data_IF_853948177274
#
_entry.id   IF_853948177274
#
_cell.length_a   1.000
_cell.length_b   1.000
_cell.length_c   1.000
_cell.angle_alpha   90.00
_cell.angle_beta   90.00
_cell.angle_gamma   90.00
#
_symmetry.space_group_name_H-M   'P 1'
#
loop_
_entity.id
_entity.type
_entity.pdbx_description
1 polymer ?
#
# COMPACT_ATOMS: atom_id res chain seq x y z
N UNK A 1 -25.31 9.02 17.48
CA UNK A 1 -24.14 9.91 16.57
C UNK A 1 -23.63 8.84 15.83
N UNK A 2 -24.24 9.40 13.94
CA UNK A 2 -23.52 8.32 12.99
C UNK A 2 -21.92 8.49 13.26
N UNK A 3 -21.13 7.85 13.45
CA UNK A 3 -19.88 7.65 13.22
C UNK A 3 -19.29 8.02 12.05
N UNK A 4 -19.20 9.32 11.70
CA UNK A 4 -19.20 10.12 10.14
C UNK A 4 -17.72 9.34 9.64
N UNK A 5 -17.87 8.57 8.60
CA UNK A 5 -16.75 7.85 8.07
C UNK A 5 -16.20 9.31 7.60
N UNK A 6 -14.76 9.38 7.91
CA UNK A 6 -14.05 9.84 7.03
C UNK A 6 -13.91 10.11 5.56
N UNK A 7 -14.61 8.81 4.74
CA UNK A 7 -15.03 8.76 3.16
C UNK A 7 -16.02 9.60 2.59
N UNK A 8 -17.27 10.20 3.78
CA UNK A 8 -18.33 11.22 3.65
C UNK A 8 -17.82 12.38 3.18
N UNK A 9 -16.58 12.90 4.07
CA UNK A 9 -16.41 13.76 4.15
C UNK A 9 -15.84 14.67 2.58
N UNK A 10 -16.33 15.57 2.39
CA UNK A 10 -16.28 16.78 1.10
C UNK A 10 -14.62 17.40 1.57
N UNK A 11 -14.20 18.12 3.09
CA UNK A 11 -13.45 18.41 3.62
C UNK A 11 -12.26 18.24 3.85
N UNK A 12 -11.11 19.21 2.41
CA UNK A 12 -10.16 19.00 2.13
C UNK A 12 -8.85 18.77 3.97
N UNK A 13 -9.38 19.46 4.97
CA UNK A 13 -8.83 19.65 6.41
C UNK A 13 -9.10 18.59 6.80
N UNK A 14 -10.54 17.78 7.02
CA UNK A 14 -10.57 16.88 7.72
C UNK A 14 -9.50 15.61 7.26
N UNK A 15 -9.57 15.73 6.35
CA UNK A 15 -8.95 13.98 5.41
C UNK A 15 -7.11 14.45 6.07
N UNK A 16 -6.60 16.19 5.65
CA UNK A 16 -5.13 16.28 5.94
C UNK A 16 -4.96 16.37 7.18
N UNK A 17 -6.06 16.53 8.71
CA UNK A 17 -5.90 15.88 9.99
C UNK A 17 -5.74 14.31 10.37
N UNK A 18 -6.41 14.20 9.12
CA UNK A 18 -6.43 12.58 9.35
C UNK A 18 -5.44 11.98 8.87
N UNK A 19 -4.73 12.31 7.59
CA UNK A 19 -2.77 12.07 7.28
C UNK A 19 -2.24 12.67 8.43
N UNK A 20 -2.34 13.82 8.66
CA UNK A 20 -1.01 14.40 9.72
C UNK A 20 -1.16 13.73 11.10
N UNK A 21 -1.83 12.81 10.99
CA UNK A 21 -2.11 11.60 12.34
C UNK A 21 -1.21 11.03 12.32
N UNK A 22 -0.92 9.80 10.74
CA UNK A 22 -0.60 8.87 10.73
C UNK A 22 0.82 8.13 10.95
N UNK A 23 1.52 8.84 11.64
CA UNK A 23 3.06 8.94 12.20
C UNK A 23 2.57 8.18 13.29
N UNK A 24 1.58 8.92 14.26
CA UNK A 24 1.36 8.64 15.86
C UNK A 24 0.85 7.63 15.68
N UNK A 25 -0.17 7.30 14.99
CA UNK A 25 -1.29 6.07 14.75
C UNK A 25 -0.22 5.15 13.93
N UNK A 26 0.95 4.82 13.31
CA UNK A 26 2.02 3.80 13.41
C UNK A 26 2.41 3.58 14.48
N UNK A 27 3.21 4.44 15.60
CA UNK A 27 3.70 3.82 16.86
C UNK A 27 2.71 3.36 17.73
N UNK A 28 1.48 3.42 17.55
CA UNK A 28 0.67 3.59 18.99
C UNK A 28 0.72 2.05 18.35
N UNK A 29 0.45 1.31 17.11
CA UNK A 29 0.18 -0.05 17.04
C UNK A 29 1.27 -0.81 17.74
N UNK A 30 2.05 -0.31 18.72
CA UNK A 30 2.81 -1.44 19.54
C UNK A 30 3.42 -2.56 18.58
N UNK A 31 3.75 -2.55 17.62
CA UNK A 31 4.87 -3.28 16.51
C UNK A 31 5.94 -2.99 16.26
N UNK A 32 6.48 -3.39 17.58
CA UNK A 32 8.14 -2.50 17.80
C UNK A 32 8.95 -2.56 16.08
N UNK A 33 8.51 -3.31 15.44
CA UNK A 33 9.67 -3.18 14.12
C UNK A 33 8.63 -1.94 13.23
N UNK A 34 7.16 -1.84 13.53
CA UNK A 34 6.47 -1.23 11.78
C UNK A 34 7.04 0.45 11.86
N UNK A 35 7.28 0.72 13.08
CA UNK A 35 7.88 2.41 12.68
C UNK A 35 8.75 2.42 11.95
N UNK A 36 10.03 1.89 12.66
CA UNK A 36 11.16 1.66 11.64
C UNK A 36 10.94 1.20 10.26
N UNK A 37 10.31 0.11 9.95
CA UNK A 37 9.34 -0.48 8.63
C UNK A 37 8.78 1.06 7.68
N UNK A 38 7.88 1.43 8.44
CA UNK A 38 7.38 2.17 7.60
C UNK A 38 8.34 3.57 7.57
N UNK A 39 9.10 4.00 8.09
CA UNK A 39 10.26 4.92 7.15
C UNK A 39 11.04 4.75 6.51
N UNK A 40 11.78 3.44 6.39
CA UNK A 40 12.17 3.28 5.15
C UNK A 40 11.45 2.43 4.28
N UNK A 41 10.17 2.30 4.36
CA UNK A 41 9.06 1.99 3.15
C UNK A 41 8.40 3.50 2.67
N UNK A 42 8.54 4.29 3.18
CA UNK A 42 8.12 5.51 2.37
C UNK A 42 9.30 6.61 2.40
N UNK A 43 10.29 6.50 2.61
CA UNK A 43 11.72 7.36 2.81
C UNK A 43 12.58 6.88 2.23
N UNK A 44 12.58 5.64 2.05
CA UNK A 44 14.18 5.26 1.41
C UNK A 44 13.59 4.48 -0.37
N UNK A 45 12.64 3.89 0.10
CA UNK A 45 12.49 2.51 -0.70
C UNK A 45 12.64 3.08 -2.33
N UNK A 46 11.19 4.72 -2.34
CA UNK A 46 11.19 5.44 -3.39
C UNK A 46 12.58 6.01 -4.31
N UNK A 47 13.64 6.16 -3.10
CA UNK A 47 14.55 6.72 -3.82
C UNK A 47 15.69 5.52 -4.40
N UNK A 48 15.49 4.41 -3.33
CA UNK A 48 16.14 3.27 -4.14
C UNK A 48 15.74 2.27 -5.20
N UNK A 49 14.73 2.77 -5.59
CA UNK A 49 14.17 1.73 -7.10
C UNK A 49 14.08 2.99 -7.92
N UNK A 50 14.18 4.08 -7.88
CA UNK A 50 13.81 5.26 -8.82
C UNK A 50 15.27 5.56 -9.49
N UNK A 51 16.44 5.43 -8.50
CA UNK A 51 18.06 4.96 -8.86
C UNK A 51 18.27 3.99 -9.80
N UNK A 52 17.90 2.93 -9.76
CA UNK A 52 18.35 2.21 -10.70
C UNK A 52 17.77 1.88 -12.03
N UNK A 53 18.46 1.21 -12.94
CA UNK A 53 18.00 1.72 -15.04
C UNK A 53 18.76 -0.06 -15.17
N UNK A 54 17.31 -0.73 -15.58
CA UNK A 54 16.03 0.21 -14.82
C UNK A 54 15.68 0.12 -14.06
N UNK A 55 14.24 0.30 -13.48
CA UNK A 55 13.98 0.45 -11.80
C UNK A 55 13.34 -0.64 -11.68
N UNK A 56 13.55 -1.38 -10.57
CA UNK A 56 13.20 -2.51 -9.94
C UNK A 56 13.74 -2.40 -8.30
N UNK A 57 12.95 -3.83 -7.41
CA UNK A 57 13.11 -4.08 -6.25
C UNK A 57 14.23 -5.13 -6.46
N UNK A 58 15.19 -5.33 -5.31
CA UNK A 58 15.74 -6.79 -5.19
C UNK A 58 14.80 -7.87 -4.64
N UNK A 59 15.56 -8.92 -4.05
CA UNK A 59 14.92 -9.85 -3.20
C UNK A 59 15.21 -9.42 -1.79
N UNK A 60 15.84 -8.52 -1.41
CA UNK A 60 15.84 -8.35 0.26
C UNK A 60 14.91 -7.30 0.20
N UNK A 61 14.71 -6.45 -0.66
CA UNK A 61 13.89 -5.54 -0.55
C UNK A 61 12.64 -5.66 -0.98
N UNK A 62 12.27 -6.87 -1.37
CA UNK A 62 10.79 -7.19 -1.59
C UNK A 62 10.40 -8.16 -0.46
N UNK A 63 11.47 -8.81 0.02
CA UNK A 63 11.29 -9.65 1.65
C UNK A 63 10.99 -8.45 2.50
N UNK A 64 11.88 -7.19 2.88
CA UNK A 64 11.45 -6.36 3.84
C UNK A 64 9.98 -5.68 3.82
N UNK A 65 9.81 -5.50 2.36
CA UNK A 65 8.61 -4.83 2.08
C UNK A 65 7.14 -5.96 2.21
N UNK A 66 7.48 -7.12 2.01
CA UNK A 66 6.81 -8.28 2.70
C UNK A 66 6.17 -8.25 4.44
N UNK A 67 7.45 -7.60 5.05
CA UNK A 67 7.83 -7.80 6.32
C UNK A 67 6.82 -6.46 7.01
N UNK A 68 7.05 -5.24 6.32
CA UNK A 68 5.93 -3.95 6.37
C UNK A 68 4.92 -4.38 6.70
N UNK A 69 4.29 -4.72 5.46
CA UNK A 69 3.14 -5.14 4.87
C UNK A 69 2.14 -6.14 5.79
N UNK A 70 2.80 -6.99 6.43
CA UNK A 70 2.69 -7.83 7.40
C UNK A 70 2.53 -7.27 9.38
N UNK A 71 3.69 -6.44 9.16
CA UNK A 71 3.77 -5.60 10.45
C UNK A 71 2.63 -4.95 10.66
N UNK A 72 2.41 -4.37 9.61
CA UNK A 72 1.09 -3.14 9.20
C UNK A 72 0.06 -4.00 9.47
N UNK A 73 -0.54 -5.00 8.99
CA UNK A 73 -1.54 -5.94 8.86
C UNK A 73 -1.44 -7.15 9.55
N UNK A 74 -1.74 -8.13 9.50
CA UNK A 74 -1.41 -9.55 9.76
C UNK A 74 -0.20 -10.46 9.38
N UNK A 75 0.49 -10.99 10.40
CA UNK A 75 2.30 -11.82 10.29
C UNK A 75 1.46 -12.88 10.12
N UNK A 76 1.92 -13.38 8.51
CA UNK A 76 1.96 -14.47 8.07
C UNK A 76 3.12 -15.70 7.31
N UNK A 77 3.86 -16.18 8.42
CA UNK A 77 5.21 -16.28 7.96
C UNK A 77 5.17 -17.51 6.98
N UNK A 78 3.89 -18.16 6.62
CA UNK A 78 4.49 -18.98 5.53
C UNK A 78 4.52 -18.17 4.55
N UNK A 79 3.67 -16.86 3.95
CA UNK A 79 4.02 -16.26 2.95
C UNK A 79 5.33 -15.71 2.96
N UNK A 80 6.08 -15.61 3.53
CA UNK A 80 7.77 -14.86 4.17
C UNK A 80 8.33 -15.59 3.78
N UNK A 81 8.43 -17.22 3.88
CA UNK A 81 8.93 -17.98 3.42
C UNK A 81 8.77 -18.47 1.98
N UNK A 82 7.80 -18.03 1.36
CA UNK A 82 7.53 -18.04 -0.08
C UNK A 82 8.14 -16.82 -1.14
N UNK A 83 8.11 -15.79 -0.41
CA UNK A 83 8.67 -14.54 -1.17
C UNK A 83 10.35 -14.95 -0.70
N UNK A 84 10.86 -15.51 0.10
CA UNK A 84 12.71 -15.58 -0.18
C UNK A 84 12.77 -16.84 -0.29
N UNK A 85 11.93 -17.27 -1.31
CA UNK A 85 12.31 -18.78 -2.22
C UNK A 85 12.42 -18.49 -3.74
N UNK A 86 11.99 -17.29 -3.90
CA UNK A 86 12.07 -16.14 -5.13
C UNK A 86 13.73 -16.22 -5.48
N UNK A 87 14.20 -16.71 -6.68
CA UNK A 87 15.55 -16.28 -7.14
C UNK A 87 15.59 -14.79 -7.65
N UNK A 88 16.36 -14.34 -7.07
CA UNK A 88 16.96 -12.88 -6.92
C UNK A 88 17.05 -12.30 -8.37
N UNK A 89 17.36 -12.47 -9.46
CA UNK A 89 17.33 -12.60 -10.26
C UNK A 89 15.82 -12.28 -11.19
N UNK A 90 15.05 -13.01 -11.04
CA UNK A 90 13.88 -13.61 -11.10
C UNK A 90 12.55 -12.49 -10.78
N UNK A 91 13.27 -12.22 -9.41
CA UNK A 91 12.24 -10.73 -8.49
C UNK A 91 13.03 -9.04 -9.36
N UNK A 92 14.33 -9.20 -9.77
CA UNK A 92 14.88 -8.06 -10.31
C UNK A 92 14.10 -8.26 -11.95
N UNK A 93 13.87 -9.09 -12.41
CA UNK A 93 13.37 -9.27 -13.82
C UNK A 93 12.05 -8.77 -13.41
N UNK A 94 11.21 -9.79 -13.20
CA UNK A 94 9.97 -9.47 -12.56
C UNK A 94 9.37 -7.78 -12.23
N UNK A 95 10.33 -6.99 -11.41
CA UNK A 95 9.92 -6.19 -10.79
C UNK A 95 9.89 -4.97 -11.91
N UNK A 96 11.28 -4.74 -12.36
CA UNK A 96 11.53 -4.38 -13.67
C UNK A 96 10.41 -4.27 -14.97
N UNK A 97 9.91 -5.29 -14.99
CA UNK A 97 8.79 -5.47 -16.11
C UNK A 97 7.57 -4.70 -15.76
N UNK A 98 7.55 -5.38 -14.09
CA UNK A 98 6.25 -4.59 -13.82
C UNK A 98 5.96 -2.73 -13.79
N UNK A 99 7.57 -2.48 -13.19
CA UNK A 99 7.34 -0.88 -12.89
C UNK A 99 7.31 -0.19 -14.15
N UNK A 100 7.99 -1.11 -15.75
CA UNK A 100 8.34 -0.62 -17.00
C UNK A 100 6.48 -0.10 -17.70
N UNK A 101 5.46 -0.91 -17.10
CA UNK A 101 4.39 -0.53 -17.12
C UNK A 101 3.54 0.59 -16.23
N UNK A 102 4.37 0.96 -15.58
CA UNK A 102 3.40 2.34 -14.84
C UNK A 102 3.47 3.18 -16.10
N UNK A 103 2.12 3.96 -16.03
CA UNK A 103 1.05 3.92 -15.31
C UNK A 103 -0.06 3.25 -15.53
N UNK A 104 0.38 1.81 -15.93
CA UNK A 104 -1.09 1.14 -16.38
C UNK A 104 -2.15 0.71 -15.22
N UNK A 105 -2.81 0.94 -14.75
CA UNK A 105 -4.02 0.57 -13.50
C UNK A 105 -3.63 -0.45 -12.91
N UNK A 106 -3.63 -1.94 -13.52
CA UNK A 106 -3.27 -2.80 -12.98
C UNK A 106 -2.35 -3.79 -13.16
N UNK A 107 -1.87 -3.78 -14.46
CA UNK A 107 -0.46 -4.31 -15.01
C UNK A 107 0.44 -4.63 -14.09
N UNK A 108 1.04 -3.46 -13.38
CA UNK A 108 2.18 -3.46 -12.54
C UNK A 108 1.93 -4.31 -11.33
N UNK A 109 0.77 -4.24 -11.04
CA UNK A 109 0.61 -5.34 -9.65
C UNK A 109 0.55 -6.56 -10.32
N UNK A 110 -0.79 -6.86 -11.29
CA UNK A 110 -0.81 -8.59 -12.09
C UNK A 110 0.71 -9.20 -12.04
N UNK A 111 1.59 -8.26 -12.77
CA UNK A 111 3.28 -8.42 -12.89
C UNK A 111 3.71 -9.11 -11.81
N UNK A 112 3.95 -8.13 -10.73
CA UNK A 112 4.18 -8.93 -9.44
C UNK A 112 3.97 -10.00 -8.44
N UNK A 113 2.48 -9.96 -9.20
CA UNK A 113 1.99 -11.13 -8.54
C UNK A 113 1.97 -12.64 -8.83
N UNK A 114 2.98 -12.69 -9.95
CA UNK A 114 3.55 -13.89 -10.49
C UNK A 114 4.69 -14.29 -9.46
N UNK A 115 5.60 -13.36 -8.96
CA UNK A 115 6.54 -13.95 -7.85
C UNK A 115 5.99 -14.84 -6.55
N UNK A 116 6.28 -15.51 -5.82
CA UNK A 116 6.01 -16.99 -5.06
C UNK A 116 6.14 -16.02 -3.75
N UNK A 117 4.82 -16.17 -3.52
CA UNK A 117 4.10 -15.47 -2.16
C UNK A 117 3.50 -13.76 -2.28
N UNK A 118 3.83 -13.77 -3.08
CA UNK A 118 3.11 -12.05 -3.39
C UNK A 118 2.16 -12.07 -4.07
N UNK A 119 0.85 -11.81 -3.60
CA UNK A 119 -0.50 -11.56 -4.03
C UNK A 119 -0.65 -10.13 -4.27
N UNK A 120 -1.79 -9.42 -4.49
CA UNK A 120 -2.10 -8.14 -5.18
C UNK A 120 -1.96 -7.30 -3.84
N UNK A 121 -1.97 -7.55 -2.51
CA UNK A 121 -1.57 -6.31 -1.42
C UNK A 121 0.08 -6.39 -1.26
N UNK A 122 0.89 -7.58 -1.59
CA UNK A 122 2.11 -7.14 -1.31
C UNK A 122 2.71 -6.86 -2.41
N UNK A 123 2.27 -6.67 -3.99
CA UNK A 123 2.54 -6.34 -5.04
C UNK A 123 2.22 -4.62 -5.03
N UNK A 124 0.54 -4.09 -4.32
CA UNK A 124 0.63 -2.81 -4.42
C UNK A 124 1.62 -2.47 -3.30
N UNK A 125 2.32 -3.03 -2.56
CA UNK A 125 3.15 -2.10 -1.70
C UNK A 125 4.36 -1.70 -2.73
N UNK A 126 4.84 -2.70 -3.72
CA UNK A 126 5.45 -1.75 -4.39
C UNK A 126 5.56 -1.13 -5.13
N UNK A 127 4.50 -1.19 -5.61
CA UNK A 127 3.70 -0.22 -6.73
C UNK A 127 4.06 1.64 -6.00
N UNK A 128 3.11 1.35 -5.21
CA UNK A 128 2.79 2.38 -4.41
C UNK A 128 3.78 3.49 -3.62
N UNK A 129 4.79 2.67 -3.23
CA UNK A 129 6.93 2.82 -2.93
C UNK A 129 7.35 3.58 -4.58
N UNK A 130 6.89 2.82 -5.30
CA UNK A 130 7.69 3.38 -6.96
C UNK A 130 7.03 4.70 -7.11
N UNK A 131 5.29 4.71 -7.07
CA UNK A 131 4.12 5.69 -8.15
C UNK A 131 3.22 5.91 -7.19
N UNK A 132 3.12 6.34 -6.18
CA UNK A 132 1.99 6.61 -5.27
C UNK A 132 1.21 7.63 -5.53
N UNK A 133 1.16 8.20 -6.35
CA UNK A 133 0.83 8.96 -7.02
C UNK A 133 -0.81 8.25 -7.80
N UNK A 134 -0.28 7.03 -8.61
CA UNK A 134 -1.30 6.35 -9.24
C UNK A 134 -1.37 4.89 -8.46
N UNK A 135 -0.37 4.08 -7.79
CA UNK A 135 -1.33 3.26 -6.79
C UNK A 135 -1.38 3.36 -5.51
N UNK A 136 -2.30 3.15 -4.43
CA UNK A 136 -2.61 3.34 -3.22
C UNK A 136 -2.08 1.45 -2.78
N UNK A 137 -1.69 1.36 -1.59
CA UNK A 137 -1.26 -0.09 -0.95
C UNK A 137 -3.02 -0.42 -0.98
N UNK A 138 -3.24 -1.77 -1.02
CA UNK A 138 -4.62 -2.61 -0.72
C UNK A 138 -3.97 -2.73 0.70
N UNK A 139 -5.20 -2.49 1.45
CA UNK A 139 -5.23 -2.37 3.07
C UNK A 139 -6.68 -2.98 3.07
N UNK A 140 -7.01 -3.92 3.68
CA UNK A 140 -8.20 -4.20 4.32
C UNK A 140 -9.17 -3.00 5.04
N UNK A 141 -8.44 -2.78 5.73
CA UNK A 141 -8.65 -1.74 7.05
C UNK A 141 -9.59 -0.12 6.24
N UNK A 142 -8.66 -0.39 5.19
CA UNK A 142 -8.98 1.09 4.18
C UNK A 142 -9.99 0.43 3.41
N UNK A 143 -9.92 -0.61 2.23
CA UNK A 143 -10.82 -1.09 1.86
C UNK A 143 -12.51 -1.18 2.73
N UNK A 144 -12.36 -1.49 3.04
CA UNK A 144 -13.67 -1.45 4.05
C UNK A 144 -14.26 -0.26 4.11
N UNK A 145 -13.58 1.15 4.54
CA UNK A 145 -13.94 2.18 4.42
C UNK A 145 -14.86 3.03 3.20
N UNK A 146 -14.49 2.10 1.96
CA UNK A 146 -14.61 2.62 0.54
C UNK A 146 -16.29 1.87 0.57
N UNK A 147 -17.10 2.71 0.34
CA UNK A 147 -18.75 2.32 -0.43
C UNK A 147 -18.22 1.53 -1.34
N UNK A 148 -19.88 0.26 -1.59
CA UNK A 148 -19.93 -0.60 -2.56
C UNK A 148 -18.74 -1.11 -3.01
N UNK A 149 -17.92 -1.65 -2.28
CA UNK A 149 -16.33 -2.82 -2.92
C UNK A 149 -17.19 -4.14 -2.30
N UNK A 150 -17.96 -4.27 -1.37
CA UNK A 150 -18.22 -5.18 -0.62
C UNK A 150 -17.42 -5.90 0.34
N UNK A 151 -17.54 -6.55 0.61
CA UNK A 151 -16.54 -8.17 1.34
C UNK A 151 -14.94 -8.21 0.94
N UNK A 152 -14.43 -7.59 1.57
CA UNK A 152 -12.95 -7.62 0.96
C UNK A 152 -12.57 -9.06 0.44
N UNK A 153 -11.89 -8.85 -0.42
CA UNK A 153 -11.67 -9.89 -1.82
C UNK A 153 -10.51 -9.74 -2.38
N UNK A 154 -9.27 -10.40 -2.10
CA UNK A 154 -7.89 -10.38 -2.57
C UNK A 154 -7.24 -10.59 -3.53
N UNK A 155 -8.20 -10.27 -4.70
CA UNK A 155 -8.21 -10.33 -6.05
C UNK A 155 -7.92 -9.35 -6.60
N UNK A 156 -7.15 -9.42 -8.21
CA UNK A 156 -6.95 -8.13 -8.98
C UNK A 156 -8.31 -7.86 -9.23
N UNK A 157 -9.31 -8.50 -9.68
CA UNK A 157 -10.84 -7.27 -10.03
C UNK A 157 -11.44 -6.45 -8.61
N UNK A 158 -10.90 -7.45 -7.46
CA UNK A 158 -11.02 -6.20 -5.65
C UNK A 158 -10.37 -5.03 -5.96
N UNK A 159 -9.31 -5.49 -6.51
CA UNK A 159 -7.86 -4.44 -6.21
C UNK A 159 -7.93 -3.05 -7.25
N UNK A 160 -8.47 -3.40 -8.14
CA UNK A 160 -8.96 -2.36 -9.73
C UNK A 160 -9.97 -1.43 -9.33
N UNK A 161 -11.26 -2.01 -8.82
CA UNK A 161 -11.91 -1.18 -7.80
C UNK A 161 -11.86 -0.28 -7.29
N UNK A 162 -11.23 -0.76 -5.76
CA UNK A 162 -10.22 -0.41 -4.68
C UNK A 162 -9.60 0.89 -5.05
N UNK A 163 -8.51 0.56 -6.43
CA UNK A 163 -7.59 1.62 -6.61
C UNK A 163 -7.89 3.14 -7.06
N UNK A 164 -9.33 2.74 -8.14
CA UNK A 164 -9.86 3.70 -9.06
C UNK A 164 -10.99 4.29 -8.45
N UNK A 165 -11.38 3.67 -6.88
CA UNK A 165 -12.37 4.50 -6.00
C UNK A 165 -10.80 5.70 -5.35
N UNK A 166 -10.16 5.41 -4.86
CA UNK A 166 -8.85 5.71 -4.51
C UNK A 166 -8.55 7.09 -5.06
N UNK A 167 -8.54 6.59 -6.11
CA UNK A 167 -7.71 7.94 -7.08
C UNK A 167 -9.10 8.99 -7.52
N UNK A 168 -10.29 8.66 -7.43
CA UNK A 168 -11.39 9.43 -7.99
C UNK A 168 -11.33 10.20 -6.53
N UNK A 169 -10.89 9.71 -5.45
CA UNK A 169 -11.28 10.37 -4.00
C UNK A 169 -10.32 11.45 -4.16
N UNK A 170 -8.94 10.95 -3.98
CA UNK A 170 -7.67 12.03 -4.25
C UNK A 170 -7.87 13.31 -5.51
N UNK A 171 -8.59 12.75 -6.96
CA UNK A 171 -9.09 14.00 -7.84
C UNK A 171 -9.91 14.74 -7.16
N UNK A 172 -10.78 14.40 -6.65
CA UNK A 172 -11.85 14.97 -6.20
C UNK A 172 -11.66 15.89 -4.59
N UNK A 173 -10.08 15.62 -3.72
CA UNK A 173 -9.71 16.48 -2.94
C UNK A 173 -8.80 17.49 -3.65
N UNK A 174 -8.16 17.32 -4.74
CA UNK A 174 -7.79 18.36 -5.44
C UNK A 174 -6.42 18.16 -4.59
N UNK A 175 -5.31 18.99 -5.79
CA UNK A 175 -3.74 18.87 -5.37
C UNK A 175 -3.36 19.47 -3.77
N UNK A 176 -2.50 18.82 -3.27
CA UNK A 176 -1.30 17.70 -3.83
C UNK A 176 -2.06 16.60 -3.34
N UNK A 177 -3.17 15.81 -3.15
CA UNK A 177 -3.87 14.45 -2.69
C UNK A 177 -3.85 13.33 -3.77
N UNK A 178 -2.79 11.97 -3.30
CA UNK A 178 -2.47 11.52 -4.16
C UNK A 178 -3.25 9.96 -3.82
N UNK A 179 -3.51 9.02 -4.15
CA UNK A 179 -4.18 8.05 -3.60
C UNK A 179 -3.75 7.20 -2.97
N UNK A 180 -2.48 6.96 -2.74
CA UNK A 180 -1.21 6.53 -1.23
C UNK A 180 -1.76 7.54 -0.18
N UNK A 181 -2.25 9.16 -0.62
CA UNK A 181 -2.40 9.86 0.89
C UNK A 181 -3.58 9.79 1.45
N UNK A 182 -4.62 9.53 0.70
CA UNK A 182 -6.37 8.84 1.03
C UNK A 182 -6.26 7.51 1.47
N UNK A 183 -5.42 6.76 0.89
CA UNK A 183 -5.07 5.39 2.01
C UNK A 183 -4.33 5.36 3.22
N UNK A 184 -3.88 6.42 3.28
CA UNK A 184 -3.11 6.69 4.55
C UNK A 184 -3.82 7.43 5.65
N UNK A 185 -4.77 8.43 4.94
CA UNK A 185 -4.84 9.10 5.57
C UNK A 185 -6.60 8.55 6.67
N UNK A 186 -7.54 7.04 5.33
CA UNK A 186 -8.45 6.48 5.74
C UNK A 186 -7.62 5.21 6.89
N UNK A 187 -6.19 4.40 6.84
CA UNK A 187 -6.03 4.00 7.64
C UNK A 187 -5.82 4.75 9.08
N UNK A 188 -4.90 5.61 9.51
CA UNK A 188 -4.95 6.90 10.28
C UNK A 188 -6.61 7.31 11.10
N UNK A 189 -7.02 7.40 10.00
CA UNK A 189 -8.57 7.78 10.84
C UNK A 189 -9.42 6.94 11.47
N UNK A 190 -8.93 5.57 11.40
CA UNK A 190 -9.56 4.41 12.27
C UNK A 190 -8.53 3.78 13.26
N UNK A 191 -7.50 4.86 13.19
CA UNK A 191 -6.72 4.44 14.13
C UNK A 191 -5.22 2.98 14.13
N UNK A 192 -5.49 2.67 12.70
CA UNK A 192 -4.79 1.03 12.28
C UNK A 192 -5.90 -0.25 12.81
N UNK A 193 -4.66 -1.10 12.67
CA UNK A 193 -5.23 -2.30 13.48
C UNK A 193 -5.72 -1.86 14.97
N UNK A 194 -4.69 -1.10 15.49
CA UNK A 194 -4.94 -1.14 17.06
C UNK A 194 -6.39 -0.21 17.54
N UNK A 195 -6.80 0.68 16.64
CA UNK A 195 -7.75 1.36 16.85
C UNK A 195 -9.47 0.61 16.64
N UNK A 196 -9.54 -0.33 16.04
CA UNK A 196 -10.36 -1.96 16.24
C UNK A 196 -10.44 -2.60 17.19
N UNK A 197 -9.09 -2.57 18.30
CA UNK A 197 -9.17 -3.57 19.47
C UNK A 197 -10.09 -3.05 20.69
#
# INVERSE_FOLDING_TARGET
MRDMTLWTSTDARTWRAALDSYEAVVERQRVARLPELDRWFRGEVPGLVAARRPPHVTLPELVRLTEWKMARGVWRAPNLVLVRSNPADVVVKTSSAALAAVPHPTTPIATLAKLKGVGPATASAVASAFAPETYPFFDELVAAQVPDLGAVAWTMAYYGRYADALRARAAALGDPWTPSMVERALWAHVGGKAGRA
#
